data_IF_099098359289
#
_entry.id   IF_099098359289
#
_cell.length_a   1.000
_cell.length_b   1.000
_cell.length_c   1.000
_cell.angle_alpha   90.00
_cell.angle_beta   90.00
_cell.angle_gamma   90.00
#
_symmetry.space_group_name_H-M   'P 1'
#
loop_
_entity.id
_entity.type
_entity.pdbx_description
1 polymer ?
#
# COMPACT_ATOMS: atom_id res chain seq x y z
N UNK A 1 -10.99 -15.54 -10.38
CA UNK A 1 -9.96 -14.78 -9.85
C UNK A 1 -9.02 -15.38 -9.30
N UNK A 2 -8.09 -14.81 -9.32
CA UNK A 2 -6.91 -15.33 -8.82
C UNK A 2 -6.55 -14.58 -7.06
N UNK A 3 -5.85 -15.43 -6.40
CA UNK A 3 -5.36 -14.78 -4.76
C UNK A 3 -4.48 -14.90 -5.48
N UNK A 4 -3.73 -13.70 -4.01
CA UNK A 4 -2.53 -13.19 -4.20
C UNK A 4 -1.80 -14.39 -3.37
N UNK A 5 -0.44 -14.55 -3.31
CA UNK A 5 0.36 -15.07 -2.55
C UNK A 5 0.44 -14.67 -1.18
N UNK A 6 0.46 -15.78 0.00
CA UNK A 6 0.12 -15.19 0.96
C UNK A 6 0.76 -16.08 2.01
N UNK A 7 1.88 -15.91 2.68
CA UNK A 7 2.82 -16.54 3.61
C UNK A 7 2.14 -16.65 5.17
N UNK A 8 1.48 -17.76 5.24
CA UNK A 8 0.57 -17.21 6.53
C UNK A 8 1.44 -17.62 7.67
N UNK A 9 2.68 -17.83 7.88
CA UNK A 9 3.37 -17.85 8.76
C UNK A 9 3.72 -16.50 9.32
N UNK A 10 3.35 -15.58 8.51
CA UNK A 10 3.42 -13.97 9.30
C UNK A 10 1.96 -12.84 9.71
N UNK A 11 1.10 -14.06 9.42
CA UNK A 11 -0.06 -13.87 10.31
C UNK A 11 0.24 -13.17 11.83
N UNK A 12 0.34 -13.56 12.92
CA UNK A 12 1.02 -13.03 14.07
C UNK A 12 1.29 -12.23 14.03
N UNK A 13 2.44 -11.83 12.98
CA UNK A 13 3.15 -11.09 13.14
C UNK A 13 2.53 -9.75 12.56
N UNK A 14 1.69 -9.59 11.50
CA UNK A 14 0.56 -8.95 10.94
C UNK A 14 -0.22 -8.42 11.25
N UNK A 15 -0.58 -9.05 12.47
CA UNK A 15 -2.08 -8.71 13.93
C UNK A 15 -1.29 -7.93 14.90
N UNK A 16 0.13 -8.49 15.28
CA UNK A 16 0.68 -7.06 15.92
C UNK A 16 1.05 -5.62 15.75
N UNK A 17 1.03 -6.15 14.39
CA UNK A 17 1.50 -4.44 13.32
C UNK A 17 0.32 -3.89 13.63
N UNK A 18 -1.29 -4.63 13.65
CA UNK A 18 -2.37 -4.20 12.95
C UNK A 18 -2.50 -3.45 14.52
N UNK A 19 -2.00 -4.15 15.55
CA UNK A 19 -2.80 -3.10 17.39
C UNK A 19 -1.87 -2.32 17.14
N UNK A 20 -0.78 -2.74 17.17
CA UNK A 20 0.38 -1.29 17.66
C UNK A 20 0.77 -0.59 16.10
N UNK A 21 -0.40 0.42 15.30
CA UNK A 21 0.43 0.63 14.39
C UNK A 21 1.33 2.04 15.22
N UNK A 22 2.17 2.81 14.19
CA UNK A 22 2.97 4.25 13.88
C UNK A 22 1.54 5.16 14.57
N UNK A 23 2.19 6.30 14.88
CA UNK A 23 1.38 7.42 14.47
C UNK A 23 0.88 7.75 13.55
N UNK A 24 1.74 7.94 12.59
CA UNK A 24 1.65 8.27 11.34
C UNK A 24 0.16 7.17 10.51
N UNK A 25 0.91 5.79 10.36
CA UNK A 25 -0.07 4.91 10.30
C UNK A 25 -1.87 4.71 10.57
N UNK A 26 -2.15 5.19 11.84
CA UNK A 26 -3.38 5.49 12.51
C UNK A 26 -3.66 6.64 12.10
N UNK A 27 -3.18 7.80 11.86
CA UNK A 27 -3.83 9.02 10.74
C UNK A 27 -4.26 8.54 9.78
N UNK A 28 -3.59 8.09 9.27
CA UNK A 28 -3.66 8.06 7.67
C UNK A 28 -5.14 6.64 8.12
N UNK A 29 -5.10 5.84 8.68
CA UNK A 29 -6.27 5.15 8.66
C UNK A 29 -7.15 5.30 9.44
N UNK A 30 -6.84 5.89 10.77
CA UNK A 30 -8.53 6.65 11.18
C UNK A 30 -9.33 7.74 10.37
N UNK A 31 -8.11 8.41 9.88
CA UNK A 31 -8.39 9.93 9.36
C UNK A 31 -9.09 9.97 7.90
N UNK A 32 -8.56 8.89 7.30
CA UNK A 32 -9.04 8.60 5.84
C UNK A 32 -9.39 7.09 5.06
N UNK A 33 -8.49 6.58 5.64
CA UNK A 33 -8.30 5.27 4.63
C UNK A 33 -9.72 4.12 5.44
N UNK A 34 -9.78 4.27 6.86
CA UNK A 34 -10.87 3.52 6.69
C UNK A 34 -12.63 3.48 6.22
N UNK A 35 -12.85 4.83 5.81
CA UNK A 35 -13.86 4.83 5.23
C UNK A 35 -13.97 5.69 4.02
N UNK A 36 -12.79 4.95 3.50
CA UNK A 36 -12.71 5.77 2.01
C UNK A 36 -13.01 4.47 1.29
N UNK A 37 -13.65 4.85 -0.02
CA UNK A 37 -14.12 3.95 -1.06
C UNK A 37 -13.12 3.82 -2.22
N UNK A 38 -12.72 2.30 -2.82
CA UNK A 38 -13.12 1.22 -2.23
C UNK A 38 -12.51 0.91 -0.87
N UNK A 39 -12.61 -0.27 -0.77
CA UNK A 39 -12.03 -0.74 0.88
C UNK A 39 -10.35 -1.04 1.22
N UNK A 40 -9.78 -0.50 1.78
CA UNK A 40 -8.71 -0.62 2.29
C UNK A 40 -8.37 -1.92 3.70
N UNK A 41 -7.27 -2.49 2.96
CA UNK A 41 -6.86 -3.34 4.52
C UNK A 41 -6.04 -3.03 5.17
N UNK A 42 -5.49 -3.27 6.51
CA UNK A 42 -4.16 -2.83 6.74
C UNK A 42 -3.07 -3.77 7.02
N UNK A 43 -1.80 -3.53 7.08
CA UNK A 43 -1.11 -4.64 7.35
C UNK A 43 -1.53 -5.99 6.30
N UNK A 44 -1.62 -5.99 5.26
CA UNK A 44 -1.72 -7.17 4.47
C UNK A 44 -0.73 -8.26 4.22
N UNK A 45 -0.44 -9.38 3.87
CA UNK A 45 0.50 -9.96 4.05
C UNK A 45 0.16 -10.13 2.06
N UNK A 46 1.85 -10.29 1.76
CA UNK A 46 1.44 -10.44 0.30
C UNK A 46 2.63 -11.46 0.04
N UNK A 47 2.45 -12.55 -0.57
CA UNK A 47 3.76 -13.36 -0.71
C UNK A 47 4.36 -13.19 0.85
N UNK A 48 5.58 -13.03 0.69
CA UNK A 48 5.84 -13.08 2.06
C UNK A 48 6.59 -11.88 2.32
N UNK A 49 5.53 -10.55 2.26
CA UNK A 49 5.91 -9.42 2.67
C UNK A 49 4.43 -8.99 3.46
N UNK A 50 4.88 -7.91 4.41
CA UNK A 50 3.54 -7.09 5.10
C UNK A 50 3.35 -5.66 4.71
N UNK A 51 2.58 -5.33 3.49
CA UNK A 51 2.32 -4.34 3.32
C UNK A 51 1.48 -3.34 4.15
N UNK A 52 1.68 -1.92 4.20
CA UNK A 52 1.22 -1.40 5.04
C UNK A 52 -0.65 -0.84 5.30
N UNK A 53 -0.87 -0.99 3.52
CA UNK A 53 -2.37 -0.28 2.96
C UNK A 53 -2.30 -1.00 2.01
N UNK A 54 -3.38 -2.10 1.50
CA UNK A 54 -3.66 -2.22 0.42
C UNK A 54 -5.02 -2.39 0.20
N UNK A 55 -5.12 -1.69 -1.36
CA UNK A 55 -7.03 -1.81 -1.99
C UNK A 55 -6.76 -2.65 -3.26
N UNK A 56 -7.56 -4.05 -3.08
CA UNK A 56 -7.89 -4.73 -3.41
C UNK A 56 -8.05 -4.76 -4.78
N UNK A 57 -9.17 -3.67 -5.34
CA UNK A 57 -9.77 -3.09 -6.15
C UNK A 57 -9.17 -2.10 -6.89
N UNK A 58 -8.25 -1.08 -6.52
CA UNK A 58 -7.26 -0.57 -6.89
C UNK A 58 -6.17 -1.54 -7.71
N UNK A 59 -5.98 -2.46 -6.78
CA UNK A 59 -4.72 -3.05 -7.17
C UNK A 59 -3.76 -1.70 -6.17
N UNK A 60 -3.73 -1.28 -5.58
CA UNK A 60 -2.85 -0.29 -4.94
C UNK A 60 -2.42 -0.69 -3.63
N UNK A 61 -0.83 -0.43 -3.30
CA UNK A 61 -0.07 -0.70 -1.53
C UNK A 61 -0.12 0.73 -1.72
N UNK A 62 -0.12 0.81 -0.62
CA UNK A 62 0.53 1.91 0.32
C UNK A 62 1.46 2.17 0.76
N UNK A 63 3.06 2.28 1.06
CA UNK A 63 4.06 2.56 2.09
C UNK A 63 4.23 3.35 2.79
N UNK A 64 4.17 3.57 4.40
CA UNK A 64 4.82 4.62 4.87
C UNK A 64 5.74 4.61 5.42
N UNK A 65 7.10 5.16 4.88
CA UNK A 65 8.92 5.19 4.92
C UNK A 65 8.89 6.26 6.55
N UNK A 66 9.28 5.78 7.66
CA UNK A 66 10.06 6.12 8.12
C UNK A 66 11.62 7.02 8.07
N UNK A 67 12.01 7.79 9.04
CA UNK A 67 13.15 8.11 8.79
C UNK A 67 14.63 7.65 9.10
N UNK A 68 14.28 6.70 8.48
CA UNK A 68 15.80 5.62 8.62
C UNK A 68 15.97 5.73 7.25
N UNK A 69 17.70 5.81 7.18
CA UNK A 69 18.98 6.61 6.47
C UNK A 69 18.58 4.60 5.43
N UNK A 70 18.24 4.97 4.64
CA UNK A 70 18.32 3.57 3.60
C UNK A 70 19.93 3.61 2.99
N UNK A 71 20.95 4.31 3.59
CA UNK A 71 22.07 4.14 3.11
C UNK A 71 23.11 2.84 2.71
N UNK A 72 22.45 1.84 3.23
CA UNK A 72 23.02 0.70 3.67
C UNK A 72 23.01 -0.32 2.14
N UNK A 73 23.38 -0.77 1.61
CA UNK A 73 23.28 -1.05 -0.51
C UNK A 73 22.57 -2.00 0.14
N UNK A 74 22.22 -2.92 1.14
CA UNK A 74 21.64 -4.75 1.44
C UNK A 74 20.35 -3.84 1.48
N UNK A 75 19.82 -2.73 2.27
CA UNK A 75 18.36 -2.12 2.00
C UNK A 75 17.75 -1.68 1.41
N UNK A 76 18.38 -1.42 0.20
CA UNK A 76 18.01 -0.76 -0.93
C UNK A 76 17.66 -1.82 -1.80
N UNK A 77 18.40 -2.77 -1.78
CA UNK A 77 18.62 -3.70 -2.68
C UNK A 77 16.98 -4.83 -1.74
N UNK A 78 16.84 -4.86 -0.84
CA UNK A 78 15.77 -5.53 -0.45
C UNK A 78 14.22 -4.68 -0.73
N UNK A 79 14.10 -3.87 -0.82
CA UNK A 79 13.30 -2.62 -0.79
C UNK A 79 13.24 -3.17 -2.55
N UNK A 80 14.18 -2.95 -3.51
CA UNK A 80 13.87 -3.03 -4.76
C UNK A 80 13.28 -4.48 -5.08
N UNK A 81 13.85 -5.44 -4.31
CA UNK A 81 13.49 -6.50 -5.18
C UNK A 81 11.88 -7.02 -4.40
N UNK A 82 11.32 -6.25 -3.25
CA UNK A 82 10.10 -6.12 -2.77
C UNK A 82 9.43 -5.37 -3.33
N UNK A 83 9.53 -4.20 -4.35
CA UNK A 83 8.59 -3.88 -4.74
C UNK A 83 8.84 -4.07 -6.27
N UNK A 84 9.87 -4.71 -6.68
CA UNK A 84 9.03 -5.65 -8.28
C UNK A 84 8.52 -6.54 -7.95
N UNK A 85 8.39 -7.66 -6.62
CA UNK A 85 8.01 -8.72 -6.35
C UNK A 85 6.27 -8.11 -6.18
N UNK A 86 6.07 -6.62 -5.77
CA UNK A 86 4.84 -6.66 -6.16
C UNK A 86 4.46 -5.98 -6.95
N UNK A 87 4.91 -5.92 -7.60
CA UNK A 87 4.51 -4.83 -9.11
C UNK A 87 4.83 -5.89 -10.31
N UNK A 88 5.40 -7.23 -10.21
CA UNK A 88 4.99 -8.36 -10.76
C UNK A 88 3.82 -8.79 -10.81
N UNK A 89 2.95 -8.51 -9.65
CA UNK A 89 2.00 -9.18 -9.20
C UNK A 89 0.75 -8.02 -9.82
N UNK A 90 1.01 -7.11 -10.40
CA UNK A 90 0.27 -6.04 -10.98
C UNK A 90 -0.61 -4.82 -10.12
N UNK A 91 0.54 -5.05 -9.03
CA UNK A 91 -0.16 -3.84 -8.24
C UNK A 91 0.52 -2.81 -8.12
N UNK A 92 0.49 -1.47 -8.04
CA UNK A 92 1.34 -0.26 -7.71
C UNK A 92 1.18 0.14 -6.55
N UNK A 93 2.55 0.33 -6.20
CA UNK A 93 2.92 0.88 -5.03
C UNK A 93 3.18 2.61 -4.78
N UNK A 94 2.55 2.93 -3.79
CA UNK A 94 2.79 4.64 -3.88
C UNK A 94 3.68 4.52 -2.00
N UNK A 95 4.77 5.41 -2.05
CA UNK A 95 5.34 5.71 -0.85
C UNK A 95 5.14 6.89 -0.38
N UNK A 96 5.05 6.83 0.63
CA UNK A 96 5.26 8.30 1.79
C UNK A 96 5.92 8.61 2.86
N UNK A 97 6.73 9.30 3.12
CA UNK A 97 7.03 9.58 4.35
C UNK A 97 6.36 9.90 5.23
N UNK A 98 6.91 9.71 6.20
CA UNK A 98 6.14 9.80 7.65
C UNK A 98 6.08 11.48 8.12
N UNK A 99 6.84 11.96 7.51
CA UNK A 99 6.98 13.36 7.49
C UNK A 99 6.30 14.37 6.76
N UNK A 100 5.91 13.79 5.14
CA UNK A 100 4.47 14.04 4.54
C UNK A 100 3.39 13.80 4.98
N UNK A 101 2.93 12.84 5.95
CA UNK A 101 1.31 12.81 6.24
C UNK A 101 1.99 13.59 7.51
N UNK A 102 2.50 13.93 8.21
CA UNK A 102 2.70 14.83 9.29
C UNK A 102 2.15 16.12 9.29
N UNK A 103 2.84 16.42 7.72
CA UNK A 103 2.67 17.77 7.41
C UNK A 103 1.99 18.18 6.41
N UNK A 104 1.59 17.30 5.65
CA UNK A 104 0.88 17.26 4.40
C UNK A 104 -0.17 16.69 4.07
N UNK A 105 -0.90 16.32 5.17
CA UNK A 105 -1.98 14.98 5.26
C UNK A 105 -2.94 15.33 3.99
N UNK A 106 -3.19 16.37 3.95
CA UNK A 106 -4.58 16.72 2.63
C UNK A 106 -3.72 15.97 1.55
N UNK A 107 -2.95 16.39 1.04
CA UNK A 107 -1.74 16.64 0.09
C UNK A 107 -1.82 14.96 -0.19
N UNK A 108 -1.20 14.16 0.69
CA UNK A 108 -1.17 12.67 0.61
C UNK A 108 -2.23 11.93 0.47
N UNK A 109 -3.77 12.39 0.94
CA UNK A 109 -4.67 12.04 0.83
C UNK A 109 -5.69 12.02 -0.74
N UNK A 110 -4.84 13.02 -1.10
CA UNK A 110 -5.62 13.50 -2.63
C UNK A 110 -4.82 12.93 -3.19
N UNK A 111 -3.37 12.71 -2.85
CA UNK A 111 -2.62 11.79 -4.39
C UNK A 111 -2.91 10.38 -4.20
N UNK A 112 -3.16 9.77 -3.27
CA UNK A 112 -4.08 8.32 -3.03
C UNK A 112 -5.31 8.62 -3.87
N UNK A 113 -6.10 8.94 -3.56
CA UNK A 113 -7.70 9.18 -4.14
C UNK A 113 -7.29 9.62 -5.73
N UNK A 114 -6.47 9.98 -5.93
CA UNK A 114 -6.47 10.47 -7.64
C UNK A 114 -5.45 9.32 -8.04
N UNK A 115 -4.45 8.29 -7.52
CA UNK A 115 -4.39 7.23 -8.28
C UNK A 115 -5.52 6.33 -7.62
N UNK A 116 -6.03 6.21 -6.76
CA UNK A 116 -7.00 5.24 -7.00
C UNK A 116 -8.11 5.74 -7.93
N UNK A 117 -8.58 6.67 -8.67
CA UNK A 117 -9.27 7.16 -9.70
C UNK A 117 -8.31 6.69 -10.96
N UNK A 118 -7.27 6.89 -11.24
CA UNK A 118 -6.45 6.15 -12.27
C UNK A 118 -6.37 4.74 -12.61
N UNK A 119 -6.78 4.27 -11.33
CA UNK A 119 -6.46 2.67 -11.24
C UNK A 119 -7.80 2.32 -12.40
N UNK A 120 -8.76 3.05 -11.89
CA UNK A 120 -9.79 2.45 -12.40
C UNK A 120 -10.26 2.75 -13.54
N UNK A 121 -9.61 4.46 -14.28
CA UNK A 121 -9.57 4.53 -15.38
C UNK A 121 -8.91 3.19 -16.16
N UNK A 122 -7.89 3.34 -16.09
CA UNK A 122 -7.10 1.67 -16.98
C UNK A 122 -8.04 0.97 -16.73
N UNK A 123 -8.51 0.46 -15.53
CA UNK A 123 -8.82 -1.11 -15.99
C UNK A 123 -9.98 -1.38 -16.69
N UNK A 124 -11.09 0.20 -16.43
CA UNK A 124 -12.44 0.52 -17.47
C UNK A 124 -11.66 0.82 -18.95
N UNK A 125 -10.85 1.12 -19.48
CA UNK A 125 -10.78 1.06 -20.88
C UNK A 125 -10.00 -0.52 -21.11
N UNK A 126 -9.09 -1.04 -20.39
CA UNK A 126 -8.79 -2.08 -20.91
C UNK A 126 -9.89 -3.52 -20.80
N UNK A 127 -10.94 -2.93 -20.22
CA UNK A 127 -12.08 -3.87 -20.09
C UNK A 127 -13.16 -3.58 -21.35
N UNK A 128 -13.08 -1.82 -21.34
CA UNK A 128 -14.18 -1.85 -22.18
C UNK A 128 -13.85 -2.03 -23.95
N UNK A 129 -15.18 -2.52 -24.55
CA UNK A 129 -15.28 -3.21 -25.87
C UNK A 129 -15.10 -1.69 -26.61
N UNK A 130 -14.99 -2.30 -27.95
CA UNK A 130 -14.76 -1.40 -29.30
C UNK A 130 -16.47 -1.34 -28.99
N UNK A 131 -16.82 -0.08 -29.77
CA UNK A 131 -18.11 -0.27 -30.34
C UNK A 131 -18.24 -0.12 -31.95
#
# INVERSE_FOLDING_TARGET
MSRLPCNKKLRPRSTKMRNEPTPQEGHLWYDFLRTAQPQWNRQRIIGSYIVDFYCAKAGLVIELDGSQHYDEAGLIEYDRVRTEYLQALGLKVLRFTNLEVDRDFRAVCQRIQEEVERRFIVSASSVQPTL
#
